data_IF_161291042231
#
_entry.id   IF_161291042231
#
_cell.length_a   1.000
_cell.length_b   1.000
_cell.length_c   1.000
_cell.angle_alpha   90.00
_cell.angle_beta   90.00
_cell.angle_gamma   90.00
#
_symmetry.space_group_name_H-M   'P 1'
#
loop_
_entity.id
_entity.type
_entity.pdbx_description
1 polymer ?
#
# COMPACT_ATOMS: atom_id res chain seq x y z
N UNK A 1 21.88 -14.45 16.85
CA UNK A 1 21.30 -12.69 16.78
C UNK A 1 20.57 -12.77 15.53
N UNK A 2 19.45 -13.24 14.97
CA UNK A 2 18.45 -13.27 13.83
C UNK A 2 18.11 -12.10 13.48
N UNK A 3 19.00 -11.28 12.38
CA UNK A 3 18.17 -10.28 11.75
C UNK A 3 17.10 -10.69 10.99
N UNK A 4 15.93 -10.35 11.64
CA UNK A 4 14.82 -10.35 10.31
C UNK A 4 14.72 -9.46 9.78
N UNK A 5 15.16 -9.45 8.46
CA UNK A 5 15.10 -8.70 7.23
C UNK A 5 13.60 -8.01 7.29
N UNK A 6 13.82 -6.82 7.95
CA UNK A 6 12.77 -5.85 7.60
C UNK A 6 12.53 -5.91 6.43
N UNK A 7 10.77 -6.39 6.36
CA UNK A 7 10.06 -6.60 5.05
C UNK A 7 9.70 -8.32 4.46
N UNK A 8 10.57 -8.90 5.17
CA UNK A 8 10.48 -10.53 4.81
C UNK A 8 8.89 -10.85 5.68
N UNK A 9 7.97 -10.09 6.80
CA UNK A 9 7.17 -10.63 6.88
C UNK A 9 6.01 -10.45 6.67
N UNK A 10 4.77 -11.81 6.59
CA UNK A 10 3.94 -11.86 5.97
C UNK A 10 2.50 -10.31 6.31
N UNK A 11 2.15 -9.65 4.85
CA UNK A 11 1.07 -8.61 5.09
C UNK A 11 -0.07 -9.32 6.26
N UNK A 12 -0.14 -8.40 6.99
CA UNK A 12 -1.10 -9.19 8.31
C UNK A 12 -1.79 -7.61 8.76
N UNK A 13 -3.16 -7.91 9.52
CA UNK A 13 -3.55 -6.72 10.71
C UNK A 13 -2.65 -6.24 11.16
N UNK A 14 -1.79 -6.62 11.57
CA UNK A 14 -0.95 -6.33 12.66
C UNK A 14 -0.37 -5.36 12.32
N UNK A 15 1.11 -5.45 10.84
CA UNK A 15 2.16 -5.20 10.02
C UNK A 15 0.76 -3.66 9.27
N UNK A 16 -0.03 -4.02 9.05
CA UNK A 16 -0.88 -2.50 8.52
C UNK A 16 -1.18 -1.33 9.67
N UNK A 17 -1.72 -2.14 10.85
CA UNK A 17 -2.13 -1.16 12.12
C UNK A 17 -0.26 -0.73 12.39
N UNK A 18 0.23 -1.00 12.51
CA UNK A 18 1.67 -0.65 12.99
C UNK A 18 2.20 0.41 11.77
N UNK A 19 2.26 0.32 10.62
CA UNK A 19 2.80 0.95 9.77
C UNK A 19 1.73 2.67 10.18
N UNK A 20 0.38 2.50 9.90
CA UNK A 20 -0.66 3.51 10.27
C UNK A 20 -0.22 4.07 11.55
N UNK A 21 0.76 3.69 12.61
CA UNK A 21 0.82 3.86 13.91
C UNK A 21 1.92 4.69 13.97
N UNK A 22 3.03 4.05 13.23
CA UNK A 22 4.40 4.52 13.23
C UNK A 22 4.25 6.25 12.54
N UNK A 23 3.04 5.95 10.94
CA UNK A 23 2.90 7.40 10.04
C UNK A 23 2.04 8.20 10.71
N UNK A 24 1.68 8.04 11.80
CA UNK A 24 0.72 9.14 12.58
C UNK A 24 1.42 9.15 14.19
N UNK A 25 2.22 8.75 14.25
CA UNK A 25 2.56 9.04 15.50
C UNK A 25 3.30 10.87 15.47
N UNK A 26 3.15 11.26 16.73
CA UNK A 26 3.14 12.60 17.35
C UNK A 26 2.95 13.23 15.94
N UNK A 27 1.29 13.17 15.55
CA UNK A 27 1.00 13.85 14.65
C UNK A 27 -0.21 14.59 15.42
N UNK A 28 -0.48 16.26 14.48
CA UNK A 28 -1.65 16.82 14.98
C UNK A 28 -3.38 15.98 14.93
N UNK A 29 -3.12 14.68 14.32
CA UNK A 29 -4.23 13.38 14.31
C UNK A 29 -4.15 13.02 15.46
N UNK A 30 -3.23 12.20 15.75
CA UNK A 30 -2.88 11.28 16.94
C UNK A 30 -3.48 11.98 18.35
N UNK A 31 -3.88 13.58 18.08
CA UNK A 31 -4.29 14.01 19.75
C UNK A 31 -6.00 15.05 19.65
N UNK A 32 -6.48 13.92 18.31
CA UNK A 32 -7.89 14.08 18.48
C UNK A 32 -8.48 12.37 18.92
N UNK A 33 -9.74 12.83 19.82
CA UNK A 33 -10.16 11.95 20.17
C UNK A 33 -11.39 10.76 19.26
N UNK A 34 -11.24 11.34 18.21
CA UNK A 34 -12.01 10.74 17.65
C UNK A 34 -11.13 9.79 16.35
N UNK A 35 -9.90 10.07 16.21
CA UNK A 35 -8.57 9.55 15.78
C UNK A 35 -8.42 8.01 15.82
N UNK A 36 -8.19 6.88 15.16
CA UNK A 36 -7.81 5.85 16.00
C UNK A 36 -5.93 5.73 14.88
N UNK A 37 -5.34 5.94 16.02
CA UNK A 37 -3.91 5.70 15.84
C UNK A 37 -3.82 4.53 15.95
N UNK A 38 -3.21 3.85 14.82
CA UNK A 38 -3.08 2.36 14.78
C UNK A 38 -4.89 1.51 14.43
N UNK A 39 -5.49 2.27 14.46
CA UNK A 39 -6.89 1.19 14.62
C UNK A 39 -7.69 1.66 13.28
N UNK A 40 -8.53 0.92 13.15
CA UNK A 40 -9.72 1.19 12.29
C UNK A 40 -10.36 2.40 12.13
N UNK A 41 -10.70 2.87 10.92
CA UNK A 41 -11.46 4.10 10.96
C UNK A 41 -12.88 3.79 11.95
N UNK A 42 -13.26 5.08 12.25
CA UNK A 42 -14.65 5.10 13.47
C UNK A 42 -15.83 5.90 12.93
N UNK A 43 -15.56 6.97 11.72
CA UNK A 43 -16.80 7.64 10.57
C UNK A 43 -16.14 7.34 9.35
N UNK A 44 -17.36 7.18 9.09
CA UNK A 44 -17.46 7.12 7.12
C UNK A 44 -16.54 7.91 6.91
N UNK A 45 -15.64 7.67 5.32
CA UNK A 45 -14.97 8.67 4.42
C UNK A 45 -15.44 8.77 3.46
N UNK A 46 -14.99 9.26 2.68
CA UNK A 46 -15.29 9.38 1.03
C UNK A 46 -14.09 9.91 0.07
N UNK A 47 -13.92 9.03 -1.04
CA UNK A 47 -12.30 9.25 -2.05
C UNK A 47 -12.97 8.85 -3.10
N UNK A 48 -12.55 10.29 -3.73
CA UNK A 48 -13.02 11.04 -5.25
C UNK A 48 -14.62 10.53 -5.27
N UNK A 49 -15.84 11.40 -4.63
CA UNK A 49 -16.17 11.12 -4.53
C UNK A 49 -18.06 10.07 -4.73
N UNK A 50 -16.91 8.73 -4.08
CA UNK A 50 -17.24 7.30 -3.42
C UNK A 50 -17.06 6.82 -1.95
N UNK A 51 -18.36 6.41 -1.24
CA UNK A 51 -18.05 5.52 0.11
C UNK A 51 -17.30 4.71 -0.27
N UNK A 52 -16.48 5.07 0.83
CA UNK A 52 -15.63 3.65 1.33
C UNK A 52 -16.44 2.86 2.33
N UNK A 53 -16.13 1.54 2.29
CA UNK A 53 -16.48 0.45 3.05
C UNK A 53 -16.68 1.13 4.49
N UNK A 54 -18.13 0.80 4.94
CA UNK A 54 -18.24 1.24 6.46
C UNK A 54 -17.66 0.96 7.61
N UNK A 55 -17.32 1.61 8.61
CA UNK A 55 -16.52 1.48 10.08
C UNK A 55 -16.46 -0.09 10.21
N UNK A 56 -17.90 -0.22 10.13
CA UNK A 56 -18.16 -1.42 11.58
C UNK A 56 -17.95 -2.79 10.13
N UNK A 57 -17.57 -2.40 9.01
CA UNK A 57 -17.19 -3.71 8.27
C UNK A 57 -15.93 -4.00 7.75
N UNK A 58 -14.95 -2.56 7.65
CA UNK A 58 -13.39 -2.52 7.59
C UNK A 58 -12.78 -3.92 7.95
N UNK A 59 -13.44 -4.18 9.08
CA UNK A 59 -12.49 -5.69 10.02
C UNK A 59 -12.76 -6.70 8.54
N UNK A 60 -13.91 -7.19 8.79
CA UNK A 60 -14.33 -8.35 7.77
C UNK A 60 -13.77 -7.95 6.23
N UNK A 61 -13.75 -6.91 6.06
CA UNK A 61 -13.36 -6.81 4.59
C UNK A 61 -11.71 -6.42 4.36
N UNK A 62 -10.80 -6.72 5.36
CA UNK A 62 -9.49 -6.45 5.74
C UNK A 62 -9.67 -8.07 5.31
N UNK A 63 -10.01 -8.96 6.23
CA UNK A 63 -9.64 -10.28 6.30
C UNK A 63 -10.01 -10.97 5.06
N UNK A 64 -10.85 -10.32 4.56
CA UNK A 64 -11.50 -11.17 3.30
C UNK A 64 -10.09 -10.80 1.94
N UNK A 65 -9.82 -9.46 2.35
CA UNK A 65 -8.52 -9.40 1.42
C UNK A 65 -7.48 -10.33 1.78
N UNK A 66 -7.01 -10.52 2.49
CA UNK A 66 -5.72 -10.90 3.13
C UNK A 66 -6.29 -12.38 3.03
N UNK A 67 -7.31 -13.32 3.46
CA UNK A 67 -7.53 -14.43 2.48
C UNK A 67 -6.90 -14.60 0.98
N UNK A 68 -8.02 -13.64 0.62
CA UNK A 68 -7.64 -13.96 -1.10
C UNK A 68 -6.23 -13.44 -1.78
N UNK A 69 -5.21 -13.37 -0.89
CA UNK A 69 -3.79 -12.72 -1.36
C UNK A 69 -3.14 -13.97 -1.63
N UNK A 70 -2.77 -14.55 -3.02
CA UNK A 70 -1.89 -15.15 -2.88
C UNK A 70 -0.37 -15.05 -2.38
N UNK A 71 0.07 -16.80 -1.74
CA UNK A 71 1.00 -16.63 -1.07
C UNK A 71 2.63 -16.65 -1.88
N UNK A 72 2.55 -16.21 -3.19
CA UNK A 72 3.38 -15.69 -4.11
C UNK A 72 3.00 -14.95 -5.43
N UNK A 73 3.31 -13.52 -4.83
CA UNK A 73 2.68 -12.52 -6.14
C UNK A 73 3.41 -11.88 -6.93
N UNK A 74 2.88 -12.13 -7.92
CA UNK A 74 3.16 -11.05 -9.18
C UNK A 74 3.28 -10.01 -9.04
N UNK A 75 3.33 -8.63 -9.85
CA UNK A 75 3.38 -7.14 -9.90
C UNK A 75 1.95 -7.11 -10.05
N UNK A 76 0.63 -7.59 -10.66
CA UNK A 76 -0.31 -7.64 -11.27
C UNK A 76 -1.36 -7.64 -9.80
N UNK A 77 -0.57 -8.99 -8.97
CA UNK A 77 -1.75 -8.97 -7.84
C UNK A 77 -1.28 -8.03 -6.83
N UNK A 78 0.04 -7.59 -6.69
CA UNK A 78 0.11 -5.95 -6.01
C UNK A 78 -0.19 -5.11 -6.21
N UNK A 79 -1.13 -5.17 -7.49
CA UNK A 79 -2.08 -3.95 -8.03
C UNK A 79 -3.50 -3.89 -7.72
N UNK A 80 -3.78 -5.30 -8.10
CA UNK A 80 -4.58 -5.43 -7.66
C UNK A 80 -5.15 -5.55 -6.01
N UNK A 81 -4.28 -6.08 -5.19
CA UNK A 81 -4.14 -5.95 -3.59
C UNK A 81 -4.29 -4.67 -3.02
N UNK A 82 -3.49 -3.54 -3.56
CA UNK A 82 -3.50 -2.03 -3.71
C UNK A 82 -5.14 -1.67 -3.88
N UNK A 83 -5.35 -1.48 -5.26
CA UNK A 83 -6.22 -1.10 -5.35
C UNK A 83 -7.59 -1.58 -4.80
N UNK A 84 -7.50 -2.76 -4.06
CA UNK A 84 -9.07 -3.50 -2.86
C UNK A 84 -8.53 -2.51 -1.76
N UNK A 85 -7.49 -2.53 -1.10
CA UNK A 85 -7.08 -1.66 -0.38
C UNK A 85 -7.59 -0.03 -0.05
N UNK A 86 -7.40 0.69 -1.12
CA UNK A 86 -7.51 1.79 -1.64
C UNK A 86 -9.25 1.55 -1.43
N UNK A 87 -10.32 0.55 -1.89
CA UNK A 87 -11.50 1.09 -2.17
C UNK A 87 -12.24 0.87 -0.67
N UNK A 88 -11.24 -0.24 0.53
CA UNK A 88 -11.90 -0.67 1.80
C UNK A 88 -11.65 0.85 2.47
N UNK A 89 -10.12 1.78 2.31
CA UNK A 89 -9.78 2.58 3.01
C UNK A 89 -9.99 2.74 4.14
N UNK A 90 -9.07 1.49 4.56
CA UNK A 90 -9.44 0.97 6.30
C UNK A 90 -9.20 2.17 7.79
N UNK A 91 -8.12 3.62 7.57
CA UNK A 91 -7.94 3.87 8.68
C UNK A 91 -9.07 5.15 8.04
N UNK A 92 -9.09 6.36 9.25
CA UNK A 92 -9.33 7.45 8.78
C UNK A 92 -8.66 8.49 8.19
N UNK A 93 -7.13 8.70 8.16
CA UNK A 93 -6.10 9.34 6.85
C UNK A 93 -4.66 8.22 7.40
N UNK A 94 -4.50 8.77 6.20
CA UNK A 94 -3.13 7.74 5.65
C UNK A 94 -2.94 6.67 4.75
N UNK A 95 -4.30 6.15 4.58
CA UNK A 95 -4.08 5.23 3.50
C UNK A 95 -3.60 5.23 2.59
N UNK A 96 -3.35 5.98 1.39
CA UNK A 96 -2.96 5.89 0.63
C UNK A 96 -0.99 5.90 0.89
N UNK A 97 -0.71 6.44 1.85
CA UNK A 97 0.85 6.20 2.50
C UNK A 97 0.57 4.81 3.19
N UNK A 98 0.19 4.21 4.01
CA UNK A 98 0.24 3.21 4.26
C UNK A 98 -0.14 2.12 3.30
N UNK A 99 -1.15 2.08 1.93
CA UNK A 99 -0.68 0.72 0.96
C UNK A 99 0.34 1.24 0.07
N UNK A 100 1.02 2.35 0.12
CA UNK A 100 2.10 2.49 -0.91
C UNK A 100 3.19 1.39 0.11
N UNK A 101 3.44 1.94 1.14
CA UNK A 101 4.36 1.30 2.13
C UNK A 101 3.84 -0.15 1.86
N UNK A 102 2.84 -0.83 1.84
CA UNK A 102 2.09 -2.64 1.64
C UNK A 102 2.90 -2.83 0.40
N UNK A 103 2.21 -2.05 -1.05
CA UNK A 103 2.98 -2.57 -1.99
C UNK A 103 4.82 -1.98 -2.32
N UNK A 104 5.30 -1.93 -1.65
CA UNK A 104 6.65 -1.99 -1.20
C UNK A 104 7.06 -3.31 -0.73
N UNK A 105 7.05 -3.06 0.67
CA UNK A 105 6.87 -4.70 1.39
C UNK A 105 6.37 -5.83 0.37
N UNK A 106 5.52 -5.91 -0.14
CA UNK A 106 4.77 -6.80 -1.19
C UNK A 106 5.99 -7.18 -2.06
N UNK A 107 6.45 -6.14 -2.66
CA UNK A 107 7.57 -6.17 -3.79
C UNK A 107 8.96 -6.96 -3.32
N UNK A 108 9.22 -6.70 -2.48
CA UNK A 108 10.07 -7.11 -1.39
C UNK A 108 10.43 -8.71 -1.37
N UNK A 109 9.33 -8.56 -0.41
CA UNK A 109 9.01 -10.37 -0.38
C UNK A 109 8.99 -11.45 -1.47
N UNK A 110 8.32 -10.89 -2.56
CA UNK A 110 7.94 -11.68 -3.56
C UNK A 110 9.05 -11.46 -4.50
N UNK A 111 10.59 -11.29 -4.36
CA UNK A 111 11.52 -11.02 -5.23
C UNK A 111 11.21 -10.13 -6.43
N UNK A 112 10.23 -8.96 -6.23
CA UNK A 112 10.00 -8.27 -7.32
C UNK A 112 10.70 -7.11 -7.16
N UNK A 113 11.28 -5.91 -8.16
CA UNK A 113 11.61 -4.65 -7.94
C UNK A 113 10.69 -3.58 -7.31
N UNK A 114 10.87 -3.32 -6.37
CA UNK A 114 10.49 -1.96 -5.29
C UNK A 114 10.00 -1.20 -6.45
N UNK A 115 9.62 0.13 -6.31
CA UNK A 115 9.13 1.06 -6.75
C UNK A 115 8.59 2.43 -5.81
N UNK A 116 8.93 3.83 -6.05
CA UNK A 116 8.17 4.48 -5.16
C UNK A 116 7.49 5.27 -6.29
N UNK A 117 5.93 5.95 -5.77
CA UNK A 117 5.04 6.67 -6.48
C UNK A 117 5.50 8.49 -6.46
N UNK A 118 6.28 8.84 -6.87
CA UNK A 118 6.99 10.44 -6.91
C UNK A 118 5.80 11.54 -7.39
N UNK A 119 5.80 13.10 -7.19
CA UNK A 119 4.91 13.44 -7.56
C UNK A 119 4.67 14.34 -8.90
N UNK A 120 5.96 13.55 -9.64
CA UNK A 120 5.86 13.50 -11.42
C UNK A 120 4.56 12.37 -11.60
N UNK A 121 4.36 11.00 -11.20
CA UNK A 121 3.86 10.08 -12.21
C UNK A 121 2.63 10.11 -11.21
N UNK A 122 2.36 10.68 -9.92
CA UNK A 122 1.44 11.03 -9.42
C UNK A 122 -0.25 10.78 -10.16
N UNK A 123 -0.11 11.65 -11.07
CA UNK A 123 -1.55 11.33 -11.53
C UNK A 123 -1.74 10.49 -12.87
N UNK A 124 -0.58 9.50 -13.08
CA UNK A 124 -1.46 8.46 -13.78
C UNK A 124 -1.54 7.55 -12.90
N UNK A 125 -0.97 7.41 -11.22
CA UNK A 125 -1.28 6.61 -10.85
C UNK A 125 -2.31 6.39 -10.09
N UNK A 126 -3.21 8.07 -9.80
CA UNK A 126 -4.30 8.00 -9.31
C UNK A 126 -5.35 7.91 -10.18
N UNK A 127 -4.89 8.19 -11.75
CA UNK A 127 -5.69 7.44 -12.68
C UNK A 127 -6.00 6.16 -13.27
N UNK A 128 -4.67 5.52 -12.97
CA UNK A 128 -4.73 3.71 -12.74
C UNK A 128 -5.32 3.16 -11.67
N UNK A 129 -5.31 3.76 -10.42
CA UNK A 129 -6.89 3.55 -9.02
C UNK A 129 -8.05 3.78 -9.75
N UNK A 130 -8.31 4.93 -10.15
CA UNK A 130 -9.92 5.55 -10.08
C UNK A 130 -10.19 4.54 -11.43
N UNK A 131 -9.81 4.15 -12.23
CA UNK A 131 -10.70 3.40 -13.90
C UNK A 131 -9.73 2.02 -13.67
N UNK A 132 -9.60 1.52 -12.36
CA UNK A 132 -8.85 0.29 -11.93
C UNK A 132 -10.30 -1.17 -12.27
N UNK A 133 -11.33 -0.87 -12.36
CA UNK A 133 -12.53 -1.64 -12.79
C UNK A 133 -12.98 -1.79 -13.86
N UNK A 134 -12.25 -1.10 -14.40
CA UNK A 134 -12.65 -0.91 -16.29
C UNK A 134 -11.41 -1.11 -17.31
N UNK A 135 -10.46 -0.45 -16.58
CA UNK A 135 -8.95 -0.40 -16.84
C UNK A 135 -7.91 -0.94 -15.74
N UNK A 136 -7.71 -2.46 -15.94
CA UNK A 136 -6.83 -2.08 -14.69
C UNK A 136 -5.02 -2.30 -15.06
N UNK A 137 -5.45 -2.30 -16.55
CA UNK A 137 -4.05 -2.01 -17.02
C UNK A 137 -3.48 -0.66 -17.22
N UNK A 138 -3.98 0.33 -16.71
CA UNK A 138 -3.26 1.64 -16.48
C UNK A 138 -2.83 1.69 -15.19
N UNK A 139 -3.29 1.11 -14.10
CA UNK A 139 -2.44 0.77 -12.96
C UNK A 139 -1.33 0.19 -13.15
N UNK A 140 -1.53 -1.09 -13.65
CA UNK A 140 -0.29 -2.12 -13.79
C UNK A 140 0.45 -1.71 -14.98
N UNK A 141 0.48 -0.69 -16.03
CA UNK A 141 1.36 -0.42 -16.76
C UNK A 141 2.43 0.59 -15.84
N UNK A 142 1.35 1.35 -14.70
CA UNK A 142 2.45 2.70 -14.50
C UNK A 142 3.14 2.06 -13.35
N UNK A 143 2.73 1.13 -12.65
CA UNK A 143 3.65 0.51 -11.45
C UNK A 143 4.74 -0.37 -12.43
N UNK A 144 4.81 -0.81 -13.32
CA UNK A 144 6.07 -1.26 -14.23
C UNK A 144 6.86 0.02 -14.61
N UNK A 145 6.33 0.70 -15.02
CA UNK A 145 7.03 2.20 -15.50
C UNK A 145 7.91 2.48 -13.71
N UNK A 146 7.06 2.77 -13.07
CA UNK A 146 7.84 3.05 -11.56
C UNK A 146 8.98 2.18 -11.11
N UNK A 147 8.85 0.66 -11.23
CA UNK A 147 9.85 -0.40 -11.54
C UNK A 147 10.82 -0.06 -12.12
N UNK A 148 10.80 0.55 -13.56
CA UNK A 148 12.43 0.12 -14.59
C UNK A 148 12.58 2.10 -13.97
N UNK A 149 11.84 3.05 -13.66
CA UNK A 149 12.61 4.18 -13.16
C UNK A 149 13.53 4.10 -11.79
N UNK A 150 13.06 3.10 -10.91
CA UNK A 150 13.53 2.90 -9.84
C UNK A 150 14.86 1.65 -9.83
N UNK A 151 14.77 0.98 -10.59
CA UNK A 151 15.80 0.43 -10.99
C UNK A 151 17.09 1.66 -11.90
N UNK A 152 16.40 1.92 -12.72
CA UNK A 152 17.58 2.76 -13.31
C UNK A 152 18.13 4.11 -12.33
N UNK A 153 17.71 4.00 -10.99
CA UNK A 153 17.72 5.25 -10.31
C UNK A 153 18.98 4.06 -9.33
N UNK A 154 18.95 3.13 -9.01
CA UNK A 154 19.52 2.53 -8.10
C UNK A 154 20.60 1.19 -8.73
N UNK A 155 20.62 1.10 -9.91
CA UNK A 155 21.52 -0.31 -10.54
C UNK A 155 22.73 0.65 -10.08
N UNK A 156 23.27 1.63 -10.56
CA UNK A 156 24.64 1.91 -10.36
C UNK A 156 25.16 1.90 -8.77
N UNK A 157 24.41 1.68 -7.64
CA UNK A 157 25.08 1.74 -6.25
C UNK A 157 24.59 -0.11 -6.42
N UNK A 158 24.46 -0.90 -7.45
CA UNK A 158 23.98 -2.35 -6.78
C UNK A 158 25.17 -2.83 -7.06
N UNK A 159 25.91 -2.43 -8.44
CA UNK A 159 26.44 -3.18 -8.91
C UNK A 159 28.25 -2.67 -8.28
N UNK A 160 28.19 -1.59 -7.23
CA UNK A 160 29.43 -1.26 -6.69
C UNK A 160 29.56 -2.51 -5.31
N UNK A 161 28.59 -3.34 -4.77
CA UNK A 161 28.32 -4.02 -3.96
C UNK A 161 28.78 -5.35 -4.08
N UNK A 162 29.34 -5.74 -5.11
CA UNK A 162 29.92 -7.15 -5.71
C UNK A 162 30.84 -7.54 -6.47
N UNK A 163 31.79 -6.26 -6.07
CA UNK A 163 33.48 -6.09 -6.02
C UNK A 163 33.99 -6.30 -4.81
#
# INVERSE_FOLDING_TARGET
MNRSRAGSEPISVAVMKDYHRILKRGTADARRPSFAVGGWKRVPNVVGGRETVAPGRVGPAIEDLLARTPGSMTLDDVADFHHRFESIHPFQDGNGRVGRMLMFQQCLRNGLMPFIVLDATKLFYYRGLNEYEHQPGFLRETLRSLQDDYYARFAPFVEVLDE
#
